data_IF_730543712435
#
_entry.id   IF_730543712435
#
_cell.length_a   1.000
_cell.length_b   1.000
_cell.length_c   1.000
_cell.angle_alpha   90.00
_cell.angle_beta   90.00
_cell.angle_gamma   90.00
#
_symmetry.space_group_name_H-M   'P 1'
#
loop_
_entity.id
_entity.type
_entity.pdbx_description
1 polymer ?
#
# COMPACT_ATOMS: atom_id res chain seq x y z
N UNK A 1 20.88 0.25 16.12
CA UNK A 1 20.25 -0.43 16.07
C UNK A 1 20.25 -1.68 16.46
N UNK A 2 19.50 -2.32 17.57
CA UNK A 2 19.14 -3.25 17.95
C UNK A 2 19.38 -4.27 17.52
N UNK A 3 20.78 -5.47 17.59
CA UNK A 3 20.73 -6.70 17.11
C UNK A 3 20.09 -7.51 16.55
N UNK A 4 18.66 -7.57 17.38
CA UNK A 4 17.53 -8.52 17.21
C UNK A 4 16.75 -7.58 15.74
N UNK A 5 16.45 -6.74 15.73
CA UNK A 5 15.99 -6.15 14.25
C UNK A 5 17.21 -6.33 13.10
N UNK A 6 18.24 -5.82 13.34
CA UNK A 6 19.40 -6.43 12.13
C UNK A 6 18.83 -7.93 11.94
N UNK A 7 18.83 -8.45 12.62
CA UNK A 7 19.10 -10.01 12.19
C UNK A 7 17.37 -10.26 11.52
N UNK A 8 16.41 -9.74 11.88
CA UNK A 8 15.15 -9.51 11.52
C UNK A 8 15.14 -9.15 10.31
N UNK A 9 15.64 -8.22 10.10
CA UNK A 9 16.06 -7.47 8.55
C UNK A 9 16.80 -8.43 7.47
N UNK A 10 17.66 -9.47 8.06
CA UNK A 10 18.47 -10.30 7.28
C UNK A 10 17.88 -11.65 7.17
N UNK A 11 16.43 -11.97 7.75
CA UNK A 11 15.87 -13.15 7.29
C UNK A 11 14.87 -12.50 6.69
N UNK A 12 13.88 -11.67 6.79
CA UNK A 12 13.04 -11.23 5.43
C UNK A 12 14.02 -10.67 4.24
N UNK A 13 14.95 -10.51 3.91
CA UNK A 13 15.90 -10.30 2.96
C UNK A 13 16.40 -11.55 2.23
N UNK A 14 16.71 -12.65 2.99
CA UNK A 14 17.02 -13.77 2.96
C UNK A 14 15.65 -14.39 1.53
N UNK A 15 14.83 -14.28 2.55
CA UNK A 15 13.06 -14.56 2.15
C UNK A 15 13.04 -14.03 1.04
N UNK A 16 13.24 -13.17 0.83
CA UNK A 16 12.40 -12.21 -0.88
C UNK A 16 13.90 -12.40 -1.54
N UNK A 17 15.16 -12.51 -1.44
CA UNK A 17 16.27 -12.87 -2.48
C UNK A 17 15.66 -14.44 -2.85
N UNK A 18 15.63 -15.46 -2.19
CA UNK A 18 15.34 -16.67 -2.44
C UNK A 18 13.86 -16.76 -3.37
N UNK A 19 12.60 -15.58 -3.16
CA UNK A 19 11.50 -15.83 -3.45
C UNK A 19 12.35 -14.37 -5.15
N UNK A 20 12.96 -13.84 -5.28
CA UNK A 20 13.45 -13.03 -6.04
C UNK A 20 14.39 -14.23 -7.26
N UNK A 21 15.08 -15.30 -6.45
CA UNK A 21 15.62 -16.39 -7.52
C UNK A 21 14.85 -17.03 -7.99
N UNK A 22 13.39 -17.65 -7.40
CA UNK A 22 12.17 -17.91 -7.58
C UNK A 22 11.67 -17.54 -9.12
N UNK A 23 11.38 -16.09 -8.92
CA UNK A 23 11.10 -15.00 -10.25
C UNK A 23 11.93 -15.13 -11.12
N UNK A 24 13.13 -15.03 -10.95
CA UNK A 24 14.51 -15.50 -12.06
C UNK A 24 14.36 -16.37 -13.03
N UNK A 25 14.25 -17.76 -12.17
CA UNK A 25 14.38 -18.77 -12.78
C UNK A 25 12.77 -19.04 -13.70
N UNK A 26 11.70 -18.90 -13.06
CA UNK A 26 10.57 -19.10 -13.95
C UNK A 26 9.79 -18.39 -14.52
N UNK A 27 10.74 -17.24 -15.00
CA UNK A 27 10.26 -15.63 -16.07
C UNK A 27 9.80 -16.16 -17.09
N UNK A 28 8.33 -15.78 -17.30
CA UNK A 28 7.64 -16.15 -18.36
C UNK A 28 6.65 -15.59 -18.35
N UNK A 29 6.93 -14.36 -18.91
CA UNK A 29 5.76 -12.63 -18.99
C UNK A 29 4.65 -13.31 -20.27
N UNK A 30 3.62 -13.45 -20.05
CA UNK A 30 2.62 -13.24 -21.21
C UNK A 30 2.63 -12.25 -22.54
N UNK A 31 3.00 -11.02 -21.92
CA UNK A 31 3.34 -10.27 -22.62
C UNK A 31 4.11 -8.98 -22.12
N UNK A 32 5.02 -8.84 -22.56
CA UNK A 32 5.92 -7.75 -22.14
C UNK A 32 5.70 -6.66 -22.18
N UNK A 33 5.16 -6.02 -23.13
CA UNK A 33 4.64 -4.78 -23.71
C UNK A 33 3.13 -4.01 -22.57
N UNK A 34 2.42 -5.35 -22.12
CA UNK A 34 1.19 -4.89 -21.22
C UNK A 34 1.87 -4.85 -20.35
N UNK A 35 3.00 -5.75 -19.45
CA UNK A 35 2.99 -5.41 -18.32
C UNK A 35 4.32 -4.17 -17.88
N UNK A 36 5.13 -3.86 -19.28
CA UNK A 36 5.46 -2.64 -19.08
C UNK A 36 4.96 -1.53 -18.79
N UNK A 37 3.69 -1.44 -19.33
CA UNK A 37 2.77 0.04 -19.32
C UNK A 37 2.03 -0.30 -17.87
N UNK A 38 1.61 -1.67 -17.64
CA UNK A 38 1.12 -1.24 -16.46
C UNK A 38 1.93 -1.58 -15.09
N UNK A 39 3.26 -1.84 -15.41
CA UNK A 39 4.26 -1.23 -14.09
C UNK A 39 4.56 0.09 -14.11
N UNK A 40 4.56 0.94 -15.76
CA UNK A 40 4.80 2.30 -15.62
C UNK A 40 3.64 2.87 -14.74
N UNK A 41 2.86 2.80 -14.76
CA UNK A 41 1.49 3.28 -14.24
C UNK A 41 1.84 3.23 -12.59
N UNK A 42 1.90 1.85 -12.09
CA UNK A 42 2.19 1.42 -11.24
C UNK A 42 3.39 2.36 -10.11
N UNK A 43 4.72 2.38 -10.95
CA UNK A 43 5.51 3.13 -10.29
C UNK A 43 5.02 4.65 -10.38
N UNK A 44 4.13 5.47 -11.57
CA UNK A 44 4.17 6.77 -11.43
C UNK A 44 2.67 6.81 -10.34
N UNK A 45 1.81 6.27 -9.70
CA UNK A 45 1.39 6.23 -9.11
C UNK A 45 1.65 6.03 -7.32
N UNK A 46 2.86 4.96 -7.55
CA UNK A 46 3.27 4.72 -6.49
C UNK A 46 4.31 6.20 -5.69
N UNK A 47 4.82 6.99 -7.19
CA UNK A 47 5.33 8.37 -6.92
C UNK A 47 4.49 8.97 -6.45
N UNK A 48 3.22 8.86 -6.89
CA UNK A 48 2.20 10.23 -5.94
C UNK A 48 1.73 9.50 -4.67
N UNK A 49 2.69 9.93 -3.44
CA UNK A 49 2.55 9.50 -1.90
C UNK A 49 1.94 10.76 -2.05
N UNK A 50 0.38 10.60 -1.51
CA UNK A 50 -0.14 11.51 -0.37
C UNK A 50 -0.43 11.36 0.95
N UNK A 51 0.59 12.32 1.55
CA UNK A 51 0.89 12.82 2.81
C UNK A 51 -0.26 13.16 3.61
N UNK A 52 -0.94 12.63 4.40
CA UNK A 52 -1.94 13.65 5.41
C UNK A 52 -1.25 14.39 6.42
N UNK A 53 -1.48 15.57 7.02
CA UNK A 53 -0.65 16.57 7.73
C UNK A 53 -1.36 15.81 8.94
N UNK A 54 -0.30 15.93 9.90
CA UNK A 54 -0.55 15.22 11.08
C UNK A 54 -0.69 13.87 11.73
N UNK A 55 -0.37 12.85 11.15
CA UNK A 55 -0.32 11.33 11.03
C UNK A 55 1.04 10.68 10.71
N UNK A 56 1.94 10.08 11.98
CA UNK A 56 3.15 9.70 11.31
C UNK A 56 2.93 8.08 10.59
N UNK A 57 2.01 7.72 10.01
CA UNK A 57 1.53 6.67 9.30
C UNK A 57 1.60 7.11 7.72
N UNK A 58 1.79 6.00 7.17
CA UNK A 58 1.85 6.28 5.43
C UNK A 58 1.49 5.33 5.12
N UNK A 59 0.86 5.43 4.35
CA UNK A 59 -0.01 4.84 3.11
C UNK A 59 0.00 4.49 2.03
N UNK A 60 -0.04 3.43 1.71
CA UNK A 60 0.54 2.92 0.29
C UNK A 60 -0.13 2.53 -0.79
N UNK A 61 0.07 3.72 -1.56
CA UNK A 61 -1.00 3.64 -2.98
C UNK A 61 -0.32 1.97 -3.72
N UNK A 62 0.45 1.50 -3.56
CA UNK A 62 1.05 0.38 -4.30
C UNK A 62 0.07 -0.78 -4.23
N UNK A 63 -0.78 -0.69 -2.90
CA UNK A 63 -1.52 -2.26 -2.39
C UNK A 63 -2.49 -2.47 -3.86
N UNK A 64 -3.24 -1.38 -4.12
CA UNK A 64 -3.94 -1.53 -5.30
C UNK A 64 -3.43 -1.99 -6.72
N UNK A 65 -2.36 -1.61 -6.89
CA UNK A 65 -1.53 -2.31 -8.21
C UNK A 65 -1.00 -3.80 -7.92
N UNK A 66 -1.27 -3.87 -6.74
CA UNK A 66 -0.52 -5.68 -6.30
C UNK A 66 -1.55 -6.51 -6.32
N UNK A 67 -3.05 -5.82 -6.11
CA UNK A 67 -4.30 -6.75 -6.18
C UNK A 67 -4.76 -6.69 -7.38
N UNK A 68 -4.70 -5.79 -8.49
CA UNK A 68 -4.95 -5.77 -9.90
C UNK A 68 -3.84 -6.53 -10.23
N UNK A 69 -2.56 -6.69 -9.98
CA UNK A 69 -1.36 -7.62 -10.43
C UNK A 69 -1.61 -8.78 -10.05
N UNK A 70 -1.88 -9.61 -8.84
CA UNK A 70 -2.59 -10.99 -8.44
C UNK A 70 -3.55 -11.32 -9.39
N UNK A 71 -4.66 -10.39 -10.28
CA UNK A 71 -5.83 -10.91 -10.68
C UNK A 71 -5.36 -11.16 -12.27
N UNK A 72 -4.89 -10.19 -12.57
CA UNK A 72 -4.17 -9.69 -14.32
C UNK A 72 -2.90 -10.23 -14.43
N UNK A 73 -2.07 -10.41 -13.81
CA UNK A 73 -0.02 -11.17 -14.11
C UNK A 73 -0.28 -12.48 -13.55
N UNK A 74 0.97 -12.94 -14.19
CA UNK A 74 1.75 -14.03 -13.69
C UNK A 74 2.60 -13.74 -12.14
N UNK A 75 2.46 -14.74 -11.06
CA UNK A 75 3.43 -14.49 -10.37
C UNK A 75 4.82 -13.40 -10.03
N UNK A 76 5.58 -13.66 -11.45
CA UNK A 76 6.81 -12.76 -11.46
C UNK A 76 6.88 -11.91 -11.41
N UNK A 77 5.65 -11.32 -12.78
CA UNK A 77 5.31 -9.65 -12.78
C UNK A 77 4.42 -9.04 -11.56
N UNK A 78 3.64 -9.47 -10.60
CA UNK A 78 3.15 -9.36 -9.53
C UNK A 78 4.25 -8.76 -8.53
N UNK A 79 4.84 -9.71 -8.51
CA UNK A 79 5.96 -9.39 -7.38
C UNK A 79 7.31 -8.30 -7.68
N UNK A 80 7.30 -8.34 -9.11
CA UNK A 80 7.95 -6.88 -9.53
C UNK A 80 7.62 -5.94 -9.00
N UNK A 81 5.85 -5.76 -9.63
CA UNK A 81 4.93 -4.68 -9.38
C UNK A 81 5.80 -4.14 -8.05
N UNK A 82 5.06 -4.81 -6.99
CA UNK A 82 5.18 -5.02 -5.38
C UNK A 82 6.83 -4.30 -5.04
N UNK A 83 7.85 -5.03 -5.73
CA UNK A 83 9.44 -4.24 -5.50
C UNK A 83 9.12 -3.23 -5.98
N UNK A 84 8.72 -2.87 -7.47
CA UNK A 84 9.04 -1.63 -8.17
C UNK A 84 8.45 -0.32 -6.83
N UNK A 85 7.47 -0.67 -6.58
CA UNK A 85 7.04 0.33 -5.89
C UNK A 85 7.07 0.57 -5.14
N UNK A 86 7.47 -0.58 -3.99
CA UNK A 86 7.83 -0.42 -2.58
C UNK A 86 9.46 0.54 -2.95
N UNK A 87 9.96 0.73 -3.96
CA UNK A 87 11.29 0.92 -4.05
C UNK A 87 11.49 3.09 -4.57
N UNK A 88 10.75 2.81 -5.55
CA UNK A 88 9.38 4.44 -6.08
C UNK A 88 9.18 4.78 -4.70
N UNK A 89 8.45 4.10 -4.29
CA UNK A 89 7.72 4.93 -2.57
C UNK A 89 9.18 5.13 -1.65
N UNK A 90 9.64 4.40 -1.63
CA UNK A 90 11.29 4.69 -0.76
C UNK A 90 11.95 5.96 -1.29
N UNK A 91 12.18 5.66 -2.47
CA UNK A 91 13.52 6.71 -3.00
C UNK A 91 12.51 8.02 -3.56
N UNK A 92 11.29 8.21 -3.71
CA UNK A 92 10.63 9.06 -4.33
C UNK A 92 10.40 10.25 -3.61
N UNK A 93 10.79 11.77 -3.75
CA UNK A 93 10.26 13.17 -3.00
C UNK A 93 10.27 12.66 -1.66
N UNK A 94 11.30 12.09 -0.68
CA UNK A 94 11.47 11.94 0.32
C UNK A 94 12.13 13.02 1.04
N UNK A 95 11.50 13.93 2.38
CA UNK A 95 11.63 15.34 2.78
C UNK A 95 12.97 14.96 3.44
N UNK A 96 13.76 13.86 4.17
CA UNK A 96 14.64 13.37 4.25
C UNK A 96 15.02 11.90 4.10
N UNK A 97 16.68 12.34 3.57
CA UNK A 97 17.22 11.19 2.77
C UNK A 97 16.95 9.62 4.06
N UNK A 98 16.38 8.97 2.92
CA UNK A 98 15.78 7.49 3.68
C UNK A 98 17.13 6.53 4.10
N UNK A 99 17.11 6.00 4.94
CA UNK A 99 18.58 4.91 5.57
C UNK A 99 18.88 4.09 4.10
N UNK A 100 19.28 3.44 3.86
CA UNK A 100 19.70 2.20 3.10
C UNK A 100 18.67 1.23 3.77
N UNK A 101 18.99 0.52 4.58
CA UNK A 101 18.57 -0.11 5.63
C UNK A 101 16.72 -0.26 5.60
N UNK A 102 16.24 0.93 5.37
CA UNK A 102 14.75 1.09 5.45
C UNK A 102 14.36 0.98 3.81
N UNK A 103 14.73 1.49 2.81
CA UNK A 103 15.03 1.10 1.47
C UNK A 103 14.65 -0.48 1.30
N UNK A 104 15.87 -0.72 2.17
CA UNK A 104 16.07 -2.33 2.04
C UNK A 104 14.68 -3.41 2.20
N UNK A 105 14.72 -3.12 3.79
CA UNK A 105 13.59 -3.43 4.37
C UNK A 105 12.17 -2.83 3.77
N UNK A 106 11.80 -2.26 3.26
CA UNK A 106 10.83 -1.94 2.64
C UNK A 106 10.85 -2.72 1.81
N UNK A 107 11.69 -3.03 0.67
CA UNK A 107 11.71 -3.71 -0.98
C UNK A 107 11.08 -5.33 -0.39
N UNK A 108 12.00 -5.60 0.43
CA UNK A 108 12.30 -6.89 0.86
C UNK A 108 11.15 -7.44 1.54
N UNK A 109 10.45 -6.66 2.26
CA UNK A 109 9.04 -6.74 3.29
C UNK A 109 8.19 -6.48 1.82
N UNK A 110 7.68 -5.96 1.23
CA UNK A 110 7.06 -5.81 0.18
C UNK A 110 6.73 -7.29 -0.56
N UNK A 111 8.08 -7.82 -0.99
CA UNK A 111 8.01 -8.55 -2.01
C UNK A 111 7.62 -9.56 -1.52
N UNK A 112 8.10 -10.21 -0.27
CA UNK A 112 7.28 -11.33 0.49
C UNK A 112 5.83 -11.04 0.37
N UNK A 113 5.38 -9.94 1.18
CA UNK A 113 4.00 -9.79 1.24
C UNK A 113 3.53 -10.02 0.08
N UNK A 114 3.54 -9.87 -1.37
CA UNK A 114 3.18 -9.60 -2.35
C UNK A 114 3.05 -11.29 -3.10
N UNK A 115 4.36 -11.53 -2.93
CA UNK A 115 4.44 -13.33 -3.24
C UNK A 115 3.79 -14.20 -1.84
N UNK A 116 3.39 -13.79 -0.48
CA UNK A 116 2.56 -14.33 -0.09
C UNK A 116 0.90 -14.16 -0.58
N UNK A 117 0.50 -13.14 -0.63
CA UNK A 117 -0.55 -12.71 -1.14
C UNK A 117 -0.32 -13.58 -2.18
N UNK A 118 -0.18 -13.17 -3.00
CA UNK A 118 -0.20 -13.94 -4.62
C UNK A 118 -0.91 -15.67 -4.33
N UNK A 119 0.43 -16.10 -3.73
CA UNK A 119 0.28 -17.50 -2.95
C UNK A 119 -1.32 -18.18 -2.54
N UNK A 120 -1.50 -17.49 -1.67
CA UNK A 120 -2.42 -17.69 -0.73
C UNK A 120 -3.91 -17.30 -1.70
N UNK A 121 -3.95 -16.19 -2.31
CA UNK A 121 -5.20 -15.93 -3.06
C UNK A 121 -5.34 -17.03 -4.16
N UNK A 122 -4.36 -17.63 -4.79
CA UNK A 122 -4.75 -18.58 -6.25
C UNK A 122 -4.63 -19.93 -5.09
N UNK A 123 -4.08 -20.40 -3.99
CA UNK A 123 -4.20 -21.62 -3.32
C UNK A 123 -5.34 -22.28 -2.77
N UNK A 124 -5.58 -21.46 -1.44
CA UNK A 124 -7.14 -21.20 -0.58
C UNK A 124 -8.22 -21.60 -1.51
N UNK A 125 -9.11 -20.67 -2.43
CA UNK A 125 -9.77 -20.67 -3.34
C UNK A 125 -10.06 -21.98 -3.87
N UNK A 126 -8.86 -22.23 -4.22
CA UNK A 126 -8.96 -23.47 -5.38
C UNK A 126 -9.36 -24.68 -4.40
N UNK A 127 -8.61 -25.06 -3.46
CA UNK A 127 -9.36 -25.88 -2.60
C UNK A 127 -10.02 -25.90 -1.50
N UNK A 128 -10.54 -24.78 -1.67
CA UNK A 128 -12.08 -24.84 -0.85
C UNK A 128 -13.50 -24.59 -2.01
N UNK A 129 -13.14 -24.83 -3.37
CA UNK A 129 -14.33 -24.83 -4.22
C UNK A 129 -14.36 -23.72 -4.37
N UNK A 130 -14.29 -22.04 -3.96
CA UNK A 130 -14.61 -20.92 -4.02
C UNK A 130 -13.98 -20.28 -5.48
N UNK A 131 -14.26 -20.93 -6.53
CA UNK A 131 -13.12 -20.18 -7.18
C UNK A 131 -14.24 -18.95 -8.08
N UNK A 132 -13.92 -17.88 -7.23
CA UNK A 132 -14.61 -16.75 -7.28
C UNK A 132 -13.25 -15.46 -7.33
N UNK A 133 -13.47 -14.76 -8.62
CA UNK A 133 -12.39 -13.55 -8.58
C UNK A 133 -12.33 -12.84 -6.82
N UNK A 134 -14.08 -12.86 -6.32
CA UNK A 134 -13.82 -11.37 -5.42
C UNK A 134 -13.25 -12.23 -4.21
N UNK A 135 -13.15 -13.83 -4.00
CA UNK A 135 -12.76 -14.53 -3.33
C UNK A 135 -11.09 -14.23 -3.14
N UNK A 136 -10.94 -14.36 -3.84
CA UNK A 136 -9.50 -14.15 -4.67
C UNK A 136 -8.70 -12.98 -3.90
N UNK A 137 -9.48 -11.94 -4.17
CA UNK A 137 -8.78 -10.28 -4.11
C UNK A 137 -9.19 -10.20 -2.98
N UNK A 138 -10.31 -10.51 -2.27
CA UNK A 138 -10.27 -10.34 -0.98
C UNK A 138 -9.44 -10.98 0.30
N UNK A 139 -9.20 -11.98 -0.10
CA UNK A 139 -8.01 -13.06 0.27
C UNK A 139 -6.72 -12.58 0.37
N UNK A 140 -6.05 -12.11 -1.01
CA UNK A 140 -4.86 -11.31 -1.58
C UNK A 140 -4.89 -10.01 -0.76
N UNK A 141 -5.89 -9.46 -0.09
CA UNK A 141 -6.12 -8.07 -0.01
C UNK A 141 -5.46 -8.37 2.01
N UNK A 142 -6.32 -9.03 2.50
CA UNK A 142 -6.34 -9.76 3.61
C UNK A 142 -4.99 -10.12 4.08
N UNK A 143 -4.45 -10.84 3.36
CA UNK A 143 -3.00 -11.52 3.76
C UNK A 143 -1.99 -10.28 3.55
N UNK A 144 -1.93 -9.70 2.66
CA UNK A 144 -1.06 -8.59 2.06
C UNK A 144 -1.06 -7.67 3.70
N UNK A 145 -2.21 -6.91 3.65
CA UNK A 145 -2.50 -6.26 4.97
C UNK A 145 -1.88 -6.73 6.11
N UNK A 146 -2.07 -8.04 6.55
CA UNK A 146 -1.89 -8.74 8.04
C UNK A 146 -0.33 -8.39 8.12
N UNK A 147 0.08 -9.18 6.68
CA UNK A 147 1.50 -9.74 6.90
C UNK A 147 2.63 -7.99 6.28
N UNK A 148 2.11 -7.16 5.71
CA UNK A 148 2.86 -5.63 5.68
C UNK A 148 2.43 -5.00 6.75
N UNK A 149 1.58 -5.05 7.66
CA UNK A 149 1.68 -4.29 9.25
C UNK A 149 2.12 -5.33 9.70
N UNK A 150 1.87 -6.09 9.93
CA UNK A 150 2.94 -7.01 10.74
C UNK A 150 4.21 -6.95 10.93
N UNK A 151 4.81 -7.12 9.65
CA UNK A 151 6.62 -7.22 9.30
C UNK A 151 6.62 -5.98 9.83
N UNK A 152 5.89 -4.15 9.51
CA UNK A 152 6.75 -3.29 9.77
C UNK A 152 6.26 -3.06 11.43
N UNK A 153 5.38 -3.34 11.63
CA UNK A 153 5.26 -3.14 13.19
C UNK A 153 6.04 -4.47 14.12
N UNK A 154 6.82 -5.44 13.57
CA UNK A 154 7.55 -5.99 14.28
C UNK A 154 8.74 -5.18 14.29
N UNK A 155 9.62 -4.81 12.76
CA UNK A 155 10.70 -4.05 13.04
C UNK A 155 11.04 -3.06 13.82
N UNK A 156 9.61 -1.97 13.76
CA UNK A 156 9.74 -0.99 14.75
C UNK A 156 10.05 -1.13 16.29
N UNK A 157 8.51 -2.51 16.45
CA UNK A 157 8.93 -3.05 18.12
C UNK A 157 10.23 -3.21 18.16
N UNK A 158 10.75 -4.09 17.52
CA UNK A 158 12.96 -4.40 17.54
C UNK A 158 13.36 -3.55 17.46
N UNK A 159 13.30 -2.15 16.76
CA UNK A 159 14.21 -1.04 16.93
C UNK A 159 14.02 -0.55 17.98
N UNK A 160 12.50 0.72 18.23
CA UNK A 160 11.77 1.14 19.33
C UNK A 160 12.33 0.15 20.81
N UNK A 161 12.14 -0.81 20.73
CA UNK A 161 11.93 -1.04 21.96
C UNK A 161 10.60 -1.55 22.60
N UNK A 162 9.27 -1.08 21.94
CA UNK A 162 7.74 -0.71 22.15
C UNK A 162 7.27 -1.89 21.76
N UNK A 163 6.40 -2.11 22.47
CA UNK A 163 5.48 -3.41 22.68
C UNK A 163 4.94 -3.53 21.50
N UNK A 164 4.88 -4.91 20.62
CA UNK A 164 4.26 -5.06 19.02
C UNK A 164 2.91 -4.63 19.30
N UNK A 165 2.22 -5.04 20.13
CA UNK A 165 0.44 -4.75 20.58
C UNK A 165 0.10 -3.64 19.92
N UNK A 166 1.06 -2.85 20.57
CA UNK A 166 0.59 -0.67 20.46
C UNK A 166 0.68 -0.86 19.30
N UNK A 167 1.89 -1.25 19.03
CA UNK A 167 2.42 -0.17 17.23
C UNK A 167 0.91 -1.35 16.31
N UNK A 168 1.28 -2.40 16.45
CA UNK A 168 0.41 -2.88 15.08
C UNK A 168 -1.30 -2.65 15.41
N UNK A 169 -1.76 -2.28 16.57
CA UNK A 169 -3.25 -1.53 16.63
C UNK A 169 -3.30 -0.52 15.94
N UNK A 170 -2.29 0.34 16.36
CA UNK A 170 -2.33 1.94 15.92
C UNK A 170 -1.89 1.74 14.26
N UNK A 171 -1.55 0.85 13.89
CA UNK A 171 -1.37 0.60 12.48
C UNK A 171 -2.71 -0.02 11.82
N UNK A 172 -3.56 -0.78 12.27
CA UNK A 172 -4.40 -1.50 11.95
C UNK A 172 -5.62 -0.89 11.84
N UNK A 173 -6.15 -0.24 12.93
CA UNK A 173 -7.30 0.70 13.23
C UNK A 173 -7.18 1.85 12.04
N UNK A 174 -6.04 2.34 11.32
CA UNK A 174 -6.04 3.20 9.75
C UNK A 174 -6.42 2.62 8.96
N UNK A 175 -5.74 1.22 8.62
CA UNK A 175 -5.56 0.33 7.49
C UNK A 175 -6.97 -0.40 7.11
N UNK A 176 -7.55 -0.23 7.90
CA UNK A 176 -8.87 -1.62 7.89
C UNK A 176 -8.94 -0.71 6.57
N UNK A 177 -10.21 0.59 7.05
CA UNK A 177 -11.14 0.70 5.95
C UNK A 177 -10.32 1.20 4.33
N UNK A 178 -9.36 1.74 4.20
CA UNK A 178 -8.36 2.04 3.11
C UNK A 178 -7.99 0.67 2.34
N UNK A 179 -7.94 -0.53 3.13
CA UNK A 179 -7.88 -1.56 1.98
C UNK A 179 -8.87 -2.34 1.80
N UNK A 180 -10.10 -2.26 2.62
CA UNK A 180 -11.71 -2.84 2.32
C UNK A 180 -11.66 -1.75 1.11
N UNK A 181 -11.76 -0.52 0.41
CA UNK A 181 -12.08 0.07 -0.73
C UNK A 181 -11.15 0.34 -1.37
N UNK A 182 -9.56 -0.20 -1.43
CA UNK A 182 -8.65 -0.65 -2.15
C UNK A 182 -9.18 -1.87 -2.83
N UNK A 183 -9.36 -3.50 -2.19
CA UNK A 183 -10.07 -4.29 -2.40
C UNK A 183 -11.36 -4.43 -3.24
N UNK A 184 -12.53 -3.36 -2.65
CA UNK A 184 -13.76 -3.48 -3.46
C UNK A 184 -13.36 -2.53 -4.94
N UNK A 185 -13.04 -1.91 -5.21
CA UNK A 185 -12.25 -1.33 -6.22
C UNK A 185 -11.51 -2.37 -7.10
N UNK A 186 -10.43 -2.66 -6.90
CA UNK A 186 -9.98 -3.65 -7.63
C UNK A 186 -10.48 -4.71 -7.94
N UNK A 187 -11.33 -5.29 -7.02
CA UNK A 187 -12.30 -6.50 -7.73
C UNK A 187 -13.39 -5.59 -8.39
N UNK A 188 -14.15 -5.01 -8.63
CA UNK A 188 -15.47 -3.98 -9.62
C UNK A 188 -13.56 -3.98 -10.77
N UNK A 189 -12.77 -3.55 -10.56
CA UNK A 189 -11.88 -3.25 -12.10
C UNK A 189 -12.05 -4.25 -13.05
N UNK A 190 -11.54 -5.57 -12.18
CA UNK A 190 -11.36 -6.46 -12.92
C UNK A 190 -12.61 -7.46 -12.94
N UNK A 191 -13.82 -7.47 -12.79
CA UNK A 191 -14.74 -7.91 -13.15
C UNK A 191 -15.39 -6.95 -14.55
N UNK A 192 -15.03 -5.71 -14.20
CA UNK A 192 -15.98 -4.81 -15.55
C UNK A 192 -14.51 -5.43 -16.84
N UNK A 193 -13.71 -5.54 -16.55
CA UNK A 193 -12.71 -6.10 -17.54
C UNK A 193 -12.87 -7.73 -18.36
N UNK A 194 -13.80 -8.40 -17.37
CA UNK A 194 -14.05 -10.21 -18.12
C UNK A 194 -14.81 -10.34 -18.86
N UNK A 195 -15.73 -8.84 -19.08
CA UNK A 195 -17.01 -8.49 -19.92
C UNK A 195 -17.04 -8.61 -21.41
N UNK A 196 -15.66 -7.63 -21.91
CA UNK A 196 -15.39 -7.30 -23.27
C UNK A 196 -14.47 -7.87 -23.78
N UNK A 197 -14.78 -8.43 -24.51
CA UNK A 197 -13.71 -9.29 -25.27
C UNK A 197 -12.28 -9.03 -25.60
N UNK A 198 -11.26 -9.96 -24.90
CA UNK A 198 -10.24 -9.69 -24.43
C UNK A 198 -9.87 -8.88 -23.59
N UNK A 199 -9.08 -9.29 -22.75
CA UNK A 199 -8.44 -8.24 -21.77
C UNK A 199 -7.78 -6.99 -21.91
N UNK A 200 -8.75 -5.92 -22.35
CA UNK A 200 -8.36 -4.44 -22.74
C UNK A 200 -7.94 -4.11 -21.66
N UNK A 201 -7.47 -2.99 -21.90
CA UNK A 201 -6.67 -1.89 -21.70
C UNK A 201 -7.66 -0.75 -20.31
N UNK A 202 -8.94 -1.43 -19.96
CA UNK A 202 -9.53 -0.99 -19.33
C UNK A 202 -9.07 -0.70 -17.58
N UNK A 203 -8.54 -1.98 -17.33
CA UNK A 203 -7.85 -1.79 -16.26
C UNK A 203 -7.31 -0.59 -15.82
N UNK A 204 -6.21 -0.40 -16.35
CA UNK A 204 -5.14 0.47 -16.21
C UNK A 204 -6.02 1.82 -16.47
N UNK A 205 -7.40 1.98 -17.01
CA UNK A 205 -7.97 3.14 -17.68
C UNK A 205 -8.97 3.52 -16.24
N UNK A 206 -9.23 2.15 -15.07
CA UNK A 206 -9.90 1.68 -14.75
C UNK A 206 -9.06 2.18 -12.66
N UNK A 207 -8.09 2.05 -13.03
CA UNK A 207 -7.39 2.34 -11.83
C UNK A 207 -6.81 4.12 -11.66
N UNK A 208 -6.58 4.63 -12.93
CA UNK A 208 -7.11 6.39 -12.88
C UNK A 208 -7.71 7.11 -12.09
N UNK A 209 -9.48 6.69 -12.27
CA UNK A 209 -10.26 7.27 -11.57
C UNK A 209 -9.98 6.63 -9.91
N UNK A 210 -9.94 5.12 -9.42
CA UNK A 210 -9.27 4.96 -8.14
C UNK A 210 -8.43 6.17 -7.37
N UNK A 211 -7.36 6.58 -8.38
CA UNK A 211 -5.92 7.32 -7.51
C UNK A 211 -6.95 8.65 -7.70
N UNK A 212 -7.47 9.06 -8.88
CA UNK A 212 -8.61 10.17 -8.24
C UNK A 212 -9.13 10.74 -7.79
N UNK A 213 -10.31 9.26 -7.03
CA UNK A 213 -11.46 9.26 -6.23
C UNK A 213 -10.53 9.28 -4.83
N UNK A 214 -9.48 8.73 -4.61
CA UNK A 214 -8.76 8.78 -3.29
C UNK A 214 -7.92 10.02 -3.30
N UNK A 215 -7.84 11.01 -4.67
CA UNK A 215 -7.12 12.02 -4.54
C UNK A 215 -8.25 13.42 -4.10
N UNK A 216 -9.39 12.90 -4.40
CA UNK A 216 -10.37 14.08 -4.51
C UNK A 216 -10.81 13.70 -3.15
N UNK A 217 -11.05 12.45 -2.21
CA UNK A 217 -11.27 12.32 -1.05
C UNK A 217 -10.89 13.04 0.12
N UNK A 218 -9.67 12.79 -0.36
CA UNK A 218 -7.86 13.19 0.61
C UNK A 218 -7.73 15.29 0.85
N UNK A 219 -8.19 15.53 -0.59
CA UNK A 219 -8.53 16.82 -0.32
C UNK A 219 -9.26 17.14 -0.05
N UNK A 220 -10.61 16.96 0.05
CA UNK A 220 -11.12 17.20 0.76
C UNK A 220 -11.16 17.27 2.17
N UNK A 221 -10.52 16.29 2.46
CA UNK A 221 -10.84 16.09 4.36
C UNK A 221 -9.28 16.50 4.41
N UNK A 222 -8.27 16.92 3.90
CA UNK A 222 -7.59 17.86 4.11
C UNK A 222 -8.04 19.40 4.20
N UNK A 223 -8.44 20.13 3.28
CA UNK A 223 -9.49 20.97 3.11
C UNK A 223 -10.00 21.45 4.20
N UNK A 224 -10.51 20.26 4.85
CA UNK A 224 -12.01 20.66 5.69
C UNK A 224 -10.99 20.64 7.07
N UNK A 225 -10.47 19.90 7.41
CA UNK A 225 -9.79 19.64 8.59
C UNK A 225 -8.56 21.22 8.63
N UNK A 226 -8.07 21.91 7.43
CA UNK A 226 -7.41 23.21 7.40
C UNK A 226 -8.48 24.33 7.94
N UNK A 227 -9.65 24.68 7.10
CA UNK A 227 -11.09 25.24 7.30
C UNK A 227 -11.24 25.56 8.45
N UNK A 228 -11.30 24.15 9.11
CA UNK A 228 -11.68 24.06 10.82
C UNK A 228 -10.85 24.16 11.67
N UNK A 229 -9.48 24.45 11.27
CA UNK A 229 -8.24 25.17 12.20
C UNK A 229 -8.15 26.62 11.93
N UNK A 230 -8.63 27.07 10.60
CA UNK A 230 -8.70 28.66 10.32
C UNK A 230 -9.85 28.95 11.08
N UNK A 231 -11.13 29.02 10.86
CA UNK A 231 -12.06 29.15 11.63
C UNK A 231 -11.83 28.89 13.21
N UNK A 232 -11.24 27.93 13.64
CA UNK A 232 -11.41 28.19 15.42
C UNK A 232 -10.22 29.03 15.51
N UNK A 233 -9.09 28.88 15.37
CA UNK A 233 -8.14 30.40 15.55
C UNK A 233 -8.76 31.93 15.48
N UNK A 234 -9.68 31.92 14.10
CA UNK A 234 -10.30 33.23 13.82
C UNK A 234 -11.16 33.18 15.20
N UNK A 235 -11.80 32.51 15.71
CA UNK A 235 -13.10 32.59 17.10
C UNK A 235 -11.95 32.93 18.17
N UNK A 236 -10.87 31.85 18.55
CA UNK A 236 -10.51 32.28 19.60
C UNK A 236 -9.71 33.77 19.93
N UNK A 237 -9.01 34.47 18.64
CA UNK A 237 -8.60 35.82 18.48
C UNK A 237 -9.76 37.01 18.63
N UNK A 238 -11.00 36.81 17.83
CA UNK A 238 -12.12 37.26 18.47
C UNK A 238 -12.77 37.17 19.77
N UNK A 239 -12.39 36.17 20.21
CA UNK A 239 -12.83 36.01 22.25
C UNK A 239 -12.44 36.40 22.72
N UNK A 240 -10.66 36.54 22.66
CA UNK A 240 -9.76 37.22 23.65
C UNK A 240 -9.63 38.71 23.28
N UNK A 241 -9.97 39.39 21.96
CA UNK A 241 -9.93 40.61 22.00
C UNK A 241 -11.46 41.13 22.74
N UNK A 242 -12.69 40.48 22.35
CA UNK A 242 -14.07 40.75 23.14
C UNK A 242 -13.88 40.78 24.95
N UNK A 243 -13.04 39.74 25.43
CA UNK A 243 -12.76 39.76 26.46
C UNK A 243 -11.53 40.94 27.05
N UNK A 244 -10.49 41.12 26.14
CA UNK A 244 -9.83 42.63 27.17
C UNK A 244 -10.90 44.03 26.47
N UNK A 245 -11.74 43.90 25.70
CA UNK A 245 -12.86 45.02 25.69
C UNK A 245 -13.89 45.28 26.98
N UNK A 246 -13.91 44.08 27.58
CA UNK A 246 -14.60 43.96 28.70
C UNK A 246 -14.29 44.16 29.74
N UNK A 247 -12.78 43.93 30.13
CA UNK A 247 -11.98 44.05 31.11
C UNK A 247 -11.64 45.92 31.67
N UNK A 248 -11.59 46.80 30.64
CA UNK A 248 -11.52 48.02 31.06
C UNK A 248 -12.91 48.79 31.36
#
# INVERSE_FOLDING_TARGET
MATKAKLYIATIATLAAAILGVVASRWNPESVSRFALFFGLAMVASAMKIRLPGFKTTISTNFVFILAGIALFSFGETVLIGLGGALVQSLWKTQTRPKPVQVLFNATCLTVCTAAAFWTSHAIPTMLGLNSMAAMMVLGGCVYVVLNTGLVSLVVSLAEGRSLREIWSSCYEWTFPYFLVGAAVAGLASAASYGANGVNLGVALLVMPVIYFVHVYYRMHIFRAVLDNISSASHEHETVLAGAWRGR
#
